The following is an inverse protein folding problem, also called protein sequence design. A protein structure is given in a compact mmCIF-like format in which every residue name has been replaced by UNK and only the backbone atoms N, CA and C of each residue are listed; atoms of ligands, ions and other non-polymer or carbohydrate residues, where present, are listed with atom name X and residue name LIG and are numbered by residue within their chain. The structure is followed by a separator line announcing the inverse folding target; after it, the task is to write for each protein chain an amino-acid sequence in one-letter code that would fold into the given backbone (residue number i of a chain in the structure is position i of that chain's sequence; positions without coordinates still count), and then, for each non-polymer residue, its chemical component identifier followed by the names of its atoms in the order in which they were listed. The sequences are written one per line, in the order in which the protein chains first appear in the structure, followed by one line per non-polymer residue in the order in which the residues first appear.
data_IF_326540636703
#
_entry.id   IF_326540636703
#
_cell.length_a   1.000
_cell.length_b   1.000
_cell.length_c   1.000
_cell.angle_alpha   90.00
_cell.angle_beta   90.00
_cell.angle_gamma   90.00
#
_symmetry.space_group_name_H-M   'P 1'
#
loop_
_entity.id
_entity.type
_entity.pdbx_description
1 polymer ?
#
# COMPACT_ATOMS: atom_id res chain seq x y z
N UNK A 1 -12.81 -16.06 -3.47
CA UNK A 1 -11.02 -15.36 -4.28
C UNK A 1 -11.09 -14.04 -3.16
N UNK A 2 -9.89 -13.59 -2.93
CA UNK A 2 -9.10 -12.74 -2.19
C UNK A 2 -8.62 -11.60 -2.71
N UNK A 3 -8.30 -10.36 -2.50
CA UNK A 3 -7.25 -9.75 -2.85
C UNK A 3 -6.81 -9.03 -1.38
N UNK A 4 -5.63 -8.95 -1.44
CA UNK A 4 -4.33 -9.38 -0.36
C UNK A 4 -3.84 -7.63 -0.75
N UNK A 5 -3.33 -6.66 0.02
CA UNK A 5 -2.23 -5.79 -0.25
C UNK A 5 -1.38 -5.74 1.32
N UNK A 6 -0.04 -5.35 -0.10
CA UNK A 6 1.37 -5.17 1.60
C UNK A 6 1.42 -4.15 1.79
N UNK A 7 1.49 -3.68 2.89
CA UNK A 7 1.48 -1.88 3.26
C UNK A 7 2.32 -1.84 4.10
N UNK A 8 3.35 -0.77 4.48
CA UNK A 8 4.34 -0.51 5.84
C UNK A 8 3.64 0.02 6.27
N UNK A 9 4.11 -0.48 8.08
CA UNK A 9 3.79 0.44 9.14
C UNK A 9 5.00 0.64 10.08
N UNK A 10 5.06 1.78 10.35
CA UNK A 10 6.07 2.47 11.02
C UNK A 10 5.99 1.54 12.49
N UNK A 11 7.15 2.10 13.42
CA UNK A 11 7.36 1.69 15.08
C UNK A 11 5.94 2.22 15.96
N UNK A 12 5.37 3.42 15.25
CA UNK A 12 4.52 4.17 15.97
C UNK A 12 3.03 3.90 15.77
N UNK A 13 3.31 2.78 14.43
CA UNK A 13 1.55 2.41 14.00
C UNK A 13 1.21 2.88 13.17
N UNK A 14 2.13 4.27 12.54
CA UNK A 14 1.37 4.45 11.33
C UNK A 14 1.14 3.82 10.22
N UNK A 15 0.18 3.49 9.49
CA UNK A 15 0.07 2.95 8.09
C UNK A 15 -0.16 3.55 6.41
N UNK A 16 1.19 2.63 5.95
CA UNK A 16 0.88 3.45 4.92
C UNK A 16 -0.24 3.92 4.18
N UNK A 17 -0.05 5.11 3.33
CA UNK A 17 -1.75 5.44 2.68
C UNK A 17 -1.99 4.53 1.69
N UNK A 18 -3.52 4.45 1.13
CA UNK A 18 -3.90 4.22 -0.39
C UNK A 18 -2.58 5.02 -1.41
N UNK A 19 -2.59 4.24 -2.76
CA UNK A 19 -1.51 4.65 -3.67
C UNK A 19 -1.96 6.03 -4.35
N UNK A 20 -3.55 5.88 -4.09
CA UNK A 20 -4.26 7.18 -4.42
C UNK A 20 -4.96 7.84 -3.67
N UNK A 21 -4.58 8.23 -2.04
CA UNK A 21 -4.80 9.12 -1.24
C UNK A 21 -4.03 10.29 -1.63
N UNK A 22 -5.27 11.23 -1.20
CA UNK A 22 -4.42 13.03 -1.57
C UNK A 22 -3.25 12.94 -0.52
N UNK A 23 -3.10 12.23 0.20
CA UNK A 23 -1.44 12.84 0.94
C UNK A 23 -0.28 12.73 0.20
N UNK A 24 -0.40 11.26 -1.25
CA UNK A 24 0.88 10.97 -1.64
C UNK A 24 0.54 10.97 -3.22
N UNK A 25 -0.97 11.35 -3.93
CA UNK A 25 -1.84 11.02 -5.21
C UNK A 25 -0.74 11.62 -5.90
N UNK A 26 0.09 12.61 -5.85
CA UNK A 26 1.21 13.31 -6.59
C UNK A 26 2.13 12.87 -6.36
N UNK A 27 2.93 12.12 -5.66
CA UNK A 27 4.17 11.41 -5.16
C UNK A 27 4.53 10.48 -5.72
N UNK A 28 4.46 10.04 -7.63
CA UNK A 28 3.93 8.97 -8.37
C UNK A 28 5.75 8.03 -7.90
N UNK A 29 6.62 9.04 -8.56
CA UNK A 29 8.18 8.70 -8.82
C UNK A 29 8.83 8.81 -7.13
N UNK A 30 8.13 8.65 -6.06
CA UNK A 30 8.63 8.18 -4.62
C UNK A 30 8.80 7.11 -4.74
N UNK A 31 9.58 5.96 -4.73
CA UNK A 31 9.56 4.67 -4.66
C UNK A 31 8.67 4.54 -3.14
N UNK A 32 9.47 4.67 -2.12
CA UNK A 32 9.30 4.46 -0.88
C UNK A 32 7.98 4.88 -0.43
N UNK A 33 7.11 5.63 -0.97
CA UNK A 33 6.35 5.79 -0.88
C UNK A 33 4.70 5.43 -1.48
N UNK A 34 5.10 4.57 -2.59
CA UNK A 34 4.14 4.13 -3.54
C UNK A 34 4.80 2.42 -3.24
N UNK A 35 5.43 1.91 -2.25
CA UNK A 35 6.14 0.11 -1.96
C UNK A 35 5.10 -0.64 -2.28
N UNK A 36 3.68 -0.38 -1.90
CA UNK A 36 2.75 -1.34 -1.73
C UNK A 36 2.13 -2.11 -2.79
N UNK A 37 1.68 -3.24 -2.52
CA UNK A 37 1.92 -4.33 -3.71
C UNK A 37 0.47 -4.97 -3.31
N UNK A 38 -0.64 -4.96 -4.00
CA UNK A 38 -1.40 -5.71 -4.44
C UNK A 38 -1.45 -7.21 -5.32
N UNK A 39 -2.62 -8.53 -5.18
CA UNK A 39 -2.44 -9.34 -5.20
C UNK A 39 -3.19 -10.24 -4.77
N UNK A 40 -4.41 -11.03 -5.76
CA UNK A 40 -5.29 -11.90 -5.69
C UNK A 40 -4.77 -13.46 -5.55
N UNK A 41 -5.80 -14.10 -4.61
CA UNK A 41 -4.85 -15.14 -4.22
C UNK A 41 -6.70 -16.34 -3.70
N UNK A 42 -6.51 -17.20 -4.09
CA UNK A 42 -7.76 -18.41 -4.01
C UNK A 42 -7.52 -19.16 -2.70
N UNK A 43 -8.36 -18.86 -1.78
CA UNK A 43 -8.28 -19.96 -0.89
C UNK A 43 -8.90 -21.18 -1.01
N UNK A 44 -8.34 -22.37 -0.59
CA UNK A 44 -9.23 -23.39 -0.81
C UNK A 44 -10.02 -23.71 0.63
#
# INVERSE_FOLDING_TARGET
EHTVTSRAVSTTGQVQPAMDDPLIARKRTYWESNGQVTRRVRVA
#
